data_IF_867971729525
#
_entry.id   IF_867971729525
#
_cell.length_a   1.000
_cell.length_b   1.000
_cell.length_c   1.000
_cell.angle_alpha   90.00
_cell.angle_beta   90.00
_cell.angle_gamma   90.00
#
_symmetry.space_group_name_H-M   'P 1'
#
loop_
_entity.id
_entity.type
_entity.pdbx_description
1 polymer ?
#
# COMPACT_ATOMS: atom_id res chain seq x y z
N UNK A 1 -16.19 -1.05 10.50
CA UNK A 1 -15.49 -2.35 11.72
C UNK A 1 -14.42 -2.16 11.21
N UNK A 2 -13.41 -1.87 12.23
CA UNK A 2 -12.04 -2.49 11.74
C UNK A 2 -11.24 -3.83 11.30
N UNK A 3 -10.49 -4.19 10.44
CA UNK A 3 -10.75 -5.58 9.80
C UNK A 3 -10.36 -6.38 10.99
N UNK A 4 -11.30 -7.90 11.21
CA UNK A 4 -10.61 -8.46 12.31
C UNK A 4 -9.66 -8.98 12.29
N UNK A 5 -9.15 -9.08 11.48
CA UNK A 5 -7.72 -9.20 11.39
C UNK A 5 -6.44 -8.40 11.73
N UNK A 6 -6.90 -7.15 11.53
CA UNK A 6 -6.21 -5.81 12.37
C UNK A 6 -5.93 -6.11 13.97
N UNK A 7 -8.04 -6.14 14.40
CA UNK A 7 -7.84 -6.39 15.78
C UNK A 7 -7.32 -7.96 16.74
N UNK A 8 -7.27 -8.53 15.97
CA UNK A 8 -6.47 -10.31 16.54
C UNK A 8 -4.74 -9.92 15.85
N UNK A 9 -4.39 -8.77 15.74
CA UNK A 9 -2.84 -8.41 15.39
C UNK A 9 -2.70 -7.56 16.35
N UNK A 10 -3.43 -6.65 17.06
CA UNK A 10 -3.41 -5.79 18.35
C UNK A 10 -3.55 -6.61 19.34
N UNK A 11 -4.40 -7.57 19.39
CA UNK A 11 -4.58 -8.21 20.84
C UNK A 11 -3.10 -9.00 20.80
N UNK A 12 -3.06 -10.03 20.03
CA UNK A 12 -2.10 -10.60 20.09
C UNK A 12 -0.35 -10.26 20.32
N UNK A 13 -0.25 -8.41 19.39
CA UNK A 13 1.32 -8.27 19.38
C UNK A 13 1.15 -6.98 20.27
N UNK A 14 1.62 -7.29 21.70
CA UNK A 14 2.09 -5.60 22.85
C UNK A 14 3.38 -4.26 21.42
N UNK A 15 2.75 -4.09 20.06
CA UNK A 15 3.28 -3.68 19.22
C UNK A 15 2.37 -2.48 18.36
N UNK A 16 1.13 -2.04 18.85
CA UNK A 16 0.73 -1.13 18.21
C UNK A 16 1.27 0.30 18.49
N UNK A 17 1.77 0.93 18.92
CA UNK A 17 2.41 2.05 18.30
C UNK A 17 3.89 1.54 17.48
N UNK A 18 4.41 0.73 17.12
CA UNK A 18 5.43 0.17 16.03
C UNK A 18 4.47 0.04 14.99
N UNK A 19 3.03 -0.74 14.95
CA UNK A 19 2.66 -1.03 14.19
C UNK A 19 1.57 -0.12 12.95
N UNK A 20 1.38 1.25 14.23
CA UNK A 20 1.22 2.55 13.26
C UNK A 20 2.59 3.48 12.75
N UNK A 21 3.44 3.29 13.46
CA UNK A 21 4.59 3.68 12.78
C UNK A 21 4.87 3.27 11.05
N UNK A 22 4.87 1.51 11.22
CA UNK A 22 4.93 0.99 9.93
C UNK A 22 3.96 1.17 8.99
N UNK A 23 2.78 1.07 9.18
CA UNK A 23 1.48 1.56 8.83
C UNK A 23 1.30 2.61 7.95
N UNK A 24 1.67 3.92 8.29
CA UNK A 24 2.06 5.24 8.13
C UNK A 24 3.31 5.12 7.07
N UNK A 25 4.65 5.01 7.12
CA UNK A 25 5.44 4.55 6.32
C UNK A 25 4.82 3.78 5.13
N UNK A 26 4.40 2.70 5.18
CA UNK A 26 3.64 2.05 4.06
C UNK A 26 2.80 2.49 3.06
N UNK A 27 1.62 3.38 4.12
CA UNK A 27 0.85 4.57 3.39
C UNK A 27 1.48 5.40 2.74
N UNK A 28 2.76 6.04 3.57
CA UNK A 28 3.56 7.04 2.27
C UNK A 28 4.09 6.53 0.89
N UNK A 29 4.85 5.40 1.16
CA UNK A 29 5.55 4.37 0.48
C UNK A 29 4.17 4.28 -1.28
N UNK A 30 2.98 3.55 -0.93
CA UNK A 30 1.80 3.58 -1.52
C UNK A 30 1.50 4.66 -2.52
N UNK A 31 1.17 5.85 -1.53
CA UNK A 31 1.28 7.16 -1.86
C UNK A 31 2.19 7.60 -2.93
N UNK A 32 3.40 7.33 -3.09
CA UNK A 32 4.34 8.16 -4.04
C UNK A 32 4.18 6.82 -5.00
N UNK A 33 3.33 5.93 -5.59
CA UNK A 33 3.41 5.08 -6.48
C UNK A 33 2.92 5.53 -7.71
N UNK A 34 3.41 5.54 -8.69
CA UNK A 34 2.13 6.33 -9.97
C UNK A 34 0.93 6.19 -10.14
N UNK A 35 0.40 6.73 -10.80
CA UNK A 35 -1.26 7.01 -10.71
C UNK A 35 -1.64 5.47 -11.49
N UNK A 36 -1.26 4.92 -11.87
CA UNK A 36 -1.97 3.58 -13.25
C UNK A 36 -1.66 2.65 -12.10
N UNK A 37 -0.99 2.58 -11.22
CA UNK A 37 -0.73 1.57 -9.99
C UNK A 37 -1.46 1.53 -9.28
N UNK A 38 -1.19 2.86 -8.17
CA UNK A 38 -2.09 2.93 -7.49
C UNK A 38 -4.08 2.41 -8.04
N UNK A 39 -4.08 3.00 -9.09
CA UNK A 39 -5.88 2.91 -9.65
C UNK A 39 -5.85 1.15 -9.61
N UNK A 40 -4.67 -0.02 -9.87
CA UNK A 40 -4.66 -1.25 -10.01
C UNK A 40 -5.24 -1.67 -8.74
N UNK A 41 -4.77 -1.08 -7.50
CA UNK A 41 -4.94 -1.94 -6.30
C UNK A 41 -5.99 -2.22 -5.68
N UNK A 42 -6.97 -1.29 -6.38
CA UNK A 42 -8.62 -1.56 -6.07
C UNK A 42 -9.30 -1.23 -4.71
N UNK A 43 -8.25 -0.66 -4.07
CA UNK A 43 -8.56 -0.64 -2.31
C UNK A 43 -8.28 0.80 -1.82
N UNK A 44 -8.81 1.24 -1.06
CA UNK A 44 -7.70 2.62 -0.08
C UNK A 44 -6.62 1.95 0.25
N UNK A 45 -5.63 3.45 -0.29
CA UNK A 45 -4.17 2.55 -0.19
C UNK A 45 -3.64 2.35 1.62
N UNK A 46 -4.52 3.34 2.75
CA UNK A 46 -4.71 2.61 4.15
C UNK A 46 -5.02 1.35 4.84
N UNK A 47 -5.77 1.07 3.84
CA UNK A 47 -6.35 -0.71 3.69
C UNK A 47 -5.45 -1.48 3.05
N UNK A 48 -4.54 -0.98 2.09
CA UNK A 48 -3.22 -1.81 1.40
C UNK A 48 -2.42 -1.77 2.38
N UNK A 49 -2.32 -0.67 2.88
CA UNK A 49 -1.08 -0.53 4.49
C UNK A 49 -1.26 -1.58 5.87
N UNK A 50 -2.15 -1.01 5.93
CA UNK A 50 -2.44 -2.00 7.57
C UNK A 50 -2.56 -3.48 6.76
N UNK A 51 -2.97 -3.86 5.59
CA UNK A 51 -2.58 -5.45 5.19
C UNK A 51 -1.51 -6.20 4.94
N UNK A 52 -0.42 -5.52 4.68
CA UNK A 52 0.80 -5.41 4.17
C UNK A 52 1.63 -5.73 5.33
N UNK A 53 1.28 -4.57 6.32
CA UNK A 53 2.24 -4.71 7.81
C UNK A 53 1.81 -5.94 8.39
N UNK A 54 0.64 -6.02 8.58
CA UNK A 54 0.26 -7.50 9.66
C UNK A 54 0.68 -8.46 8.78
N UNK A 55 0.85 -9.00 8.09
CA UNK A 55 0.98 -9.75 7.01
C UNK A 55 2.68 -10.28 6.84
N UNK A 56 3.62 -9.14 7.33
CA UNK A 56 4.73 -8.65 6.80
C UNK A 56 4.97 -9.03 5.66
N UNK A 57 4.14 -8.37 5.16
CA UNK A 57 4.88 -8.79 3.05
C UNK A 57 4.58 -7.39 2.56
N UNK A 58 5.76 -6.74 2.25
CA UNK A 58 5.44 -5.61 1.14
C UNK A 58 5.96 -5.97 -0.10
N UNK A 59 4.64 -5.96 -1.13
CA UNK A 59 4.56 -6.33 -2.26
C UNK A 59 5.63 -4.91 -3.19
N UNK A 60 6.75 -5.23 -3.99
CA UNK A 60 7.05 -4.82 -4.87
C UNK A 60 5.74 -4.50 -6.07
N UNK A 61 5.89 -3.42 -6.89
CA UNK A 61 4.82 -3.29 -7.95
C UNK A 61 6.03 -2.66 -9.52
N UNK A 62 5.96 -3.74 -10.19
CA UNK A 62 6.69 -3.70 -11.62
C UNK A 62 5.75 -2.44 -12.35
N UNK A 63 6.11 -1.61 -12.51
CA UNK A 63 6.22 -0.34 -13.35
C UNK A 63 6.07 -0.96 -14.85
N UNK A 64 4.90 -1.01 -15.75
CA UNK A 64 5.14 -1.12 -16.80
C UNK A 64 4.52 0.35 -17.40
N UNK A 65 6.11 1.05 -17.95
CA UNK A 65 5.78 2.45 -18.52
C UNK A 65 4.78 2.40 -19.88
N UNK A 66 4.14 2.68 -19.93
CA UNK A 66 3.05 2.62 -20.66
C UNK A 66 3.70 3.69 -21.63
N UNK A 67 4.32 3.23 -23.07
CA UNK A 67 4.93 3.97 -23.77
C UNK A 67 4.02 5.11 -24.20
N UNK A 68 3.95 6.27 -23.75
CA UNK A 68 2.78 7.42 -23.86
C UNK A 68 3.60 8.22 -25.59
N UNK A 69 2.64 7.36 -26.86
CA UNK A 69 3.70 7.75 -28.26
C UNK A 69 2.99 9.26 -28.21
N UNK A 70 4.60 10.00 -27.90
CA UNK A 70 4.56 11.63 -28.43
C UNK A 70 4.57 11.39 -30.15
N UNK A 71 3.34 11.58 -30.37
CA UNK A 71 3.04 11.65 -31.73
C UNK A 71 4.06 12.96 -32.13
N UNK A 72 5.20 12.53 -32.48
CA UNK A 72 5.92 13.69 -33.04
C UNK A 72 5.16 14.27 -34.93
N UNK A 73 4.16 15.16 -34.28
CA UNK A 73 3.82 16.08 -35.42
C UNK A 73 4.38 16.50 -36.15
N UNK A 74 5.04 16.68 -36.93
CA UNK A 74 5.99 17.48 -38.26
C UNK A 74 5.19 18.69 -38.71
#
# INVERSE_FOLDING_TARGET
MLNNKIEKFLENKNMTYLFMILSNLEVERLSNLPFTTKKSLGKKITEVALNNVIQNKIPDYIMMEEDTDEEVSG
#
